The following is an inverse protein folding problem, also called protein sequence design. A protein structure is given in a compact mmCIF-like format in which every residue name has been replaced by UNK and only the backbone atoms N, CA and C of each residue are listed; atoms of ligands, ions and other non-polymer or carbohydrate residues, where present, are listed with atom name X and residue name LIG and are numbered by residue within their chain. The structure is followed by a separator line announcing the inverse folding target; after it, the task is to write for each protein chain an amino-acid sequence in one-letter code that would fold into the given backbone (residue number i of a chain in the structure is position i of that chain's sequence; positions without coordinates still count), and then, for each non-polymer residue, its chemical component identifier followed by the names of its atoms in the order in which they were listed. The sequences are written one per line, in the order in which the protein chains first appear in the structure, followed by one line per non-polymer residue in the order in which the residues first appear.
data_IF_961050422977
#
_entry.id   IF_961050422977
#
_cell.length_a   1.000
_cell.length_b   1.000
_cell.length_c   1.000
_cell.angle_alpha   90.00
_cell.angle_beta   90.00
_cell.angle_gamma   90.00
#
_symmetry.space_group_name_H-M   'P 1'
#
loop_
_entity.id
_entity.type
_entity.pdbx_description
1 polymer ?
#
# COMPACT_ATOMS: atom_id res chain seq x y z
N UNK A 1 -11.43 4.38 -18.52
CA UNK A 1 -10.64 4.06 -17.46
C UNK A 1 -11.90 2.74 -16.84
N UNK A 2 -11.71 1.64 -17.13
CA UNK A 2 -11.96 0.48 -16.09
C UNK A 2 -11.96 0.38 -14.65
N UNK A 3 -13.14 0.67 -13.71
CA UNK A 3 -13.29 0.46 -12.43
C UNK A 3 -11.91 -0.46 -11.95
N UNK A 4 -11.55 -0.06 -11.15
CA UNK A 4 -10.69 -1.03 -10.38
C UNK A 4 -11.23 -2.59 -9.69
N UNK A 5 -10.72 -3.67 -10.31
CA UNK A 5 -11.66 -4.93 -10.10
C UNK A 5 -11.85 -5.08 -8.66
N UNK A 6 -10.81 -4.40 -7.68
CA UNK A 6 -11.35 -4.52 -6.06
C UNK A 6 -12.05 -3.60 -5.68
N UNK A 7 -12.74 -2.52 -6.04
CA UNK A 7 -14.42 -1.73 -6.60
C UNK A 7 -15.21 -2.88 -6.09
N UNK A 8 -15.44 -3.80 -6.92
CA UNK A 8 -16.72 -4.88 -7.30
C UNK A 8 -16.22 -6.02 -6.25
N UNK A 9 -14.95 -6.59 -5.78
CA UNK A 9 -14.61 -7.58 -5.42
C UNK A 9 -14.06 -7.55 -3.49
N UNK A 10 -13.50 -6.07 -3.27
CA UNK A 10 -12.60 -6.20 -1.87
C UNK A 10 -13.22 -6.24 -0.73
N UNK A 11 -15.02 -5.90 -0.77
CA UNK A 11 -15.59 -5.96 0.49
C UNK A 11 -15.62 -7.13 1.32
N UNK A 12 -14.86 -6.30 2.71
CA UNK A 12 -14.49 -7.50 3.87
C UNK A 12 -12.82 -8.14 3.49
N UNK A 13 -12.25 -7.21 2.84
CA UNK A 13 -10.90 -7.53 2.01
C UNK A 13 -9.83 -7.45 3.88
N UNK A 14 -10.22 -6.67 4.29
CA UNK A 14 -9.46 -6.64 5.62
C UNK A 14 -9.37 -7.37 6.57
N UNK A 15 -10.51 -7.98 6.76
CA UNK A 15 -11.11 -9.27 7.61
C UNK A 15 -10.53 -10.50 7.45
N UNK A 16 -10.47 -10.97 6.09
CA UNK A 16 -10.13 -12.13 5.44
C UNK A 16 -8.54 -12.32 5.10
N UNK A 17 -7.64 -11.35 4.74
CA UNK A 17 -7.09 -10.95 4.17
C UNK A 17 -5.48 -10.01 5.14
N UNK A 18 -5.32 -10.96 6.28
CA UNK A 18 -4.55 -10.47 7.09
C UNK A 18 -2.78 -10.74 7.09
N UNK A 19 -1.83 -10.00 7.26
CA UNK A 19 -0.66 -10.09 7.46
C UNK A 19 -0.31 -11.27 7.58
N UNK A 20 0.74 -12.15 7.11
CA UNK A 20 1.46 -13.27 7.71
C UNK A 20 2.90 -12.30 8.29
N UNK A 21 3.03 -12.51 9.59
CA UNK A 21 4.19 -11.94 10.17
C UNK A 21 5.18 -12.28 9.75
N UNK A 22 5.98 -13.53 9.15
CA UNK A 22 7.03 -13.72 7.77
C UNK A 22 7.20 -13.07 6.81
N UNK A 23 5.77 -12.85 6.25
CA UNK A 23 5.68 -12.17 5.23
C UNK A 23 6.32 -10.21 5.74
N UNK A 24 5.52 -10.17 6.64
CA UNK A 24 5.42 -8.85 7.30
C UNK A 24 6.99 -8.52 7.44
N UNK A 25 8.24 -9.48 8.22
CA UNK A 25 9.29 -9.64 8.38
C UNK A 25 10.31 -9.38 7.24
N UNK A 26 10.15 -10.17 6.74
CA UNK A 26 10.79 -10.61 5.00
C UNK A 26 10.56 -8.76 4.35
N UNK A 27 9.74 -8.58 4.42
CA UNK A 27 9.22 -6.58 3.90
C UNK A 27 9.94 -5.56 4.69
N UNK A 28 10.17 -5.91 5.76
CA UNK A 28 11.00 -4.68 6.84
C UNK A 28 12.30 -5.34 6.64
N UNK A 29 12.81 -6.65 6.77
CA UNK A 29 14.15 -6.56 5.92
C UNK A 29 14.74 -5.89 4.92
N UNK A 30 14.16 -6.42 3.85
CA UNK A 30 14.22 -5.73 3.02
C UNK A 30 14.01 -4.06 2.62
N UNK A 31 13.59 -3.76 3.32
CA UNK A 31 13.40 -2.27 3.30
C UNK A 31 14.32 -1.87 3.73
N UNK A 32 15.63 -1.85 4.70
CA UNK A 32 16.56 -1.89 5.55
C UNK A 32 16.78 -0.43 5.95
N UNK A 33 15.70 -0.01 6.42
CA UNK A 33 15.40 1.37 7.18
C UNK A 33 15.01 2.33 6.52
N UNK A 34 14.95 2.45 4.93
CA UNK A 34 14.63 3.42 4.21
C UNK A 34 13.32 4.17 5.01
N UNK A 35 13.10 5.39 5.18
CA UNK A 35 12.73 6.60 5.89
C UNK A 35 11.42 6.42 4.91
N UNK A 36 11.31 6.90 3.61
CA UNK A 36 9.91 7.28 3.06
C UNK A 36 9.93 6.12 2.00
N UNK A 37 8.57 5.37 2.26
CA UNK A 37 8.14 4.22 1.31
C UNK A 37 7.50 4.45 0.49
N UNK A 38 7.22 4.08 -0.81
CA UNK A 38 6.13 4.35 -1.59
C UNK A 38 5.38 2.65 -1.18
N UNK A 39 4.21 2.67 -0.62
CA UNK A 39 3.13 1.36 -1.17
C UNK A 39 2.75 1.73 -2.00
N UNK A 40 2.91 0.61 -2.91
CA UNK A 40 2.19 0.79 -4.82
C UNK A 40 1.12 -0.18 -4.51
N UNK A 41 -0.14 -0.32 -5.09
CA UNK A 41 -1.25 -1.11 -5.10
C UNK A 41 -1.43 -1.46 -3.23
N UNK A 42 -1.77 -0.37 -2.78
CA UNK A 42 -1.61 -0.76 -1.50
C UNK A 42 -3.01 -1.49 -0.36
N UNK A 43 -3.70 -1.47 -1.40
CA UNK A 43 -4.79 -2.45 -0.76
C UNK A 43 -5.40 -1.62 0.65
N UNK A 44 -5.65 -2.72 1.51
CA UNK A 44 -6.33 -2.18 2.53
C UNK A 44 -5.38 -1.85 3.88
N UNK A 45 -3.72 -1.41 3.09
CA UNK A 45 -2.84 -1.66 3.82
C UNK A 45 -1.88 -2.66 5.08
N UNK A 46 -2.39 -3.73 4.67
CA UNK A 46 -2.21 -4.69 5.73
C UNK A 46 -0.19 -4.79 5.93
N UNK A 47 0.03 -4.73 5.27
CA UNK A 47 1.53 -4.73 5.18
C UNK A 47 2.02 -3.54 5.39
N UNK A 48 1.70 -2.50 5.41
CA UNK A 48 2.39 -0.93 5.85
C UNK A 48 3.05 -1.08 7.20
N UNK A 49 4.56 -0.67 6.42
CA UNK A 49 5.50 -0.78 7.97
C UNK A 49 5.61 0.85 9.05
N UNK A 50 4.98 0.48 10.25
CA UNK A 50 4.78 1.50 11.06
C UNK A 50 6.40 2.06 11.31
N UNK A 51 7.38 1.76 11.09
CA UNK A 51 8.57 2.39 11.40
C UNK A 51 8.92 3.10 10.87
N UNK A 52 8.21 3.61 9.17
CA UNK A 52 9.00 3.99 8.07
C UNK A 52 7.30 5.20 7.87
N UNK A 53 7.91 6.32 7.13
CA UNK A 53 6.59 7.10 6.66
C UNK A 53 6.55 6.50 5.17
N UNK A 54 5.32 6.20 5.32
CA UNK A 54 4.69 5.54 4.06
C UNK A 54 3.74 6.79 3.28
N UNK A 55 3.84 6.12 2.47
CA UNK A 55 2.45 6.69 1.08
C UNK A 55 1.87 5.94 0.74
N UNK A 56 1.01 5.74 0.34
CA UNK A 56 0.06 4.70 -0.64
C UNK A 56 -0.41 4.91 -1.75
N UNK A 57 -0.62 4.09 -2.43
CA UNK A 57 -1.39 4.07 -3.91
C UNK A 57 -2.25 2.95 -3.98
N UNK A 58 -3.71 3.47 -4.17
CA UNK A 58 -4.29 2.59 -4.74
C UNK A 58 -5.23 2.77 -5.37
N UNK A 59 -5.78 2.43 -6.75
CA UNK A 59 -6.69 3.08 -7.39
C UNK A 59 -8.48 2.56 -6.95
N UNK A 60 -8.48 1.65 -6.04
CA UNK A 60 -9.61 1.03 -5.55
C UNK A 60 -10.43 1.65 -4.19
N UNK A 61 -11.30 2.25 -4.54
CA UNK A 61 -11.80 3.31 -3.65
C UNK A 61 -12.09 2.21 -2.11
N UNK A 62 -12.84 0.80 -2.54
CA UNK A 62 -13.11 -0.28 -1.86
C UNK A 62 -12.12 -0.58 -1.15
N UNK A 63 -11.16 -0.25 -1.40
CA UNK A 63 -9.79 -0.93 -0.76
C UNK A 63 -9.24 0.20 0.50
N UNK A 64 -9.32 0.89 -0.23
CA UNK A 64 -9.08 2.60 0.49
C UNK A 64 -9.99 2.62 1.77
N UNK A 65 -11.58 2.48 1.42
CA UNK A 65 -12.11 2.64 2.62
C UNK A 65 -12.08 1.80 3.66
N UNK A 66 -11.36 0.12 3.27
CA UNK A 66 -11.42 -0.70 4.62
C UNK A 66 -9.71 -0.41 4.79
N UNK A 67 -8.80 0.54 5.08
CA UNK A 67 -7.56 0.96 5.73
C UNK A 67 -7.93 1.18 7.15
N UNK A 68 -6.74 0.15 7.89
CA UNK A 68 -6.53 0.88 9.58
C UNK A 68 -5.20 1.46 9.45
N UNK A 69 -4.63 1.26 8.42
CA UNK A 69 -3.46 2.52 8.62
C UNK A 69 -3.71 3.53 8.28
N UNK A 70 -2.83 4.72 9.24
CA UNK A 70 -2.81 6.08 9.42
C UNK A 70 -1.92 7.35 7.82
N UNK A 71 -1.05 5.78 7.04
CA UNK A 71 -0.39 6.30 6.82
C UNK A 71 -1.22 7.00 5.35
N UNK A 72 -1.05 8.22 5.09
CA UNK A 72 -1.78 8.87 3.43
C UNK A 72 -1.49 8.21 2.50
N UNK A 73 -2.86 7.93 1.71
CA UNK A 73 -3.19 7.57 0.61
C UNK A 73 -3.53 8.07 -0.58
N UNK A 74 -2.82 7.97 -2.06
CA UNK A 74 -3.46 8.66 -3.20
C UNK A 74 -4.05 7.53 -4.02
N UNK A 75 -5.15 7.88 -4.91
CA UNK A 75 -6.04 7.47 -5.41
C UNK A 75 -5.54 7.97 -6.60
N UNK A 76 -4.46 6.45 -7.26
CA UNK A 76 -3.55 6.43 -8.31
C UNK A 76 -3.51 5.30 -8.92
N UNK A 77 -2.87 5.07 -10.25
CA UNK A 77 -2.50 3.94 -10.62
C UNK A 77 -1.39 3.52 -10.43
N UNK A 78 -0.63 2.15 -10.70
CA UNK A 78 1.12 2.22 -10.34
C UNK A 78 1.65 2.43 -11.96
N UNK A 79 1.30 2.47 -13.31
CA UNK A 79 1.44 3.57 -14.09
C UNK A 79 1.13 4.94 -14.17
N UNK A 80 0.80 5.63 -13.57
CA UNK A 80 1.05 7.11 -13.59
C UNK A 80 0.84 7.86 -12.00
N UNK A 81 2.07 7.42 -11.45
CA UNK A 81 2.24 7.99 -9.94
C UNK A 81 2.46 9.58 -10.40
N UNK A 82 1.94 9.97 -9.37
CA UNK A 82 1.73 11.24 -9.15
C UNK A 82 2.42 12.04 -8.41
N UNK A 83 3.94 11.56 -8.80
CA UNK A 83 4.97 11.82 -7.50
C UNK A 83 6.25 12.34 -8.48
N UNK A 84 7.08 13.17 -8.11
CA UNK A 84 8.64 13.29 -8.77
C UNK A 84 9.58 12.66 -8.37
N UNK A 85 10.09 12.37 -9.44
CA UNK A 85 11.27 11.27 -9.42
C UNK A 85 12.37 11.34 -8.11
N UNK A 86 13.21 10.83 -7.54
CA UNK A 86 13.61 10.37 -6.06
C UNK A 86 12.91 10.93 -5.12
N UNK A 87 11.52 10.83 -4.55
CA UNK A 87 11.23 11.31 -3.80
C UNK A 87 10.45 10.38 -2.66
N UNK A 88 11.03 9.18 -3.23
CA UNK A 88 11.20 7.74 -2.03
C UNK A 88 12.30 6.82 -2.05
N UNK A 89 12.61 6.62 -0.63
CA UNK A 89 14.23 5.79 -0.71
C UNK A 89 14.17 3.86 -1.49
N UNK A 90 12.37 3.64 -0.87
CA UNK A 90 12.03 2.32 -0.87
C UNK A 90 10.88 2.78 -1.91
N UNK A 91 10.33 1.61 -2.66
CA UNK A 91 8.80 1.78 -2.91
C UNK A 91 8.51 -0.32 -2.74
N UNK A 92 7.53 -0.20 -2.47
CA UNK A 92 6.81 -1.64 -2.03
C UNK A 92 5.50 -2.19 -2.87
N UNK A 93 5.11 -3.47 -2.78
CA UNK A 93 4.09 -4.03 -3.59
C UNK A 93 4.03 -5.67 -3.25
N UNK A 94 3.22 -5.87 -2.46
CA UNK A 94 3.05 -7.20 -1.69
C UNK A 94 1.53 -8.10 -2.20
#
# INVERSE_FOLDING_TARGET
MTSPIYDRIGRGYATTRRPDPRIARRILDALGGASRVLNVGAGAGSYEPEEARVVAVEPSGEMIAQRDSAAPVVRATAEALPFAGRSFDAAMAV
#
